data_IF_425060501919
#
_entry.id   IF_425060501919
#
_cell.length_a   1.000
_cell.length_b   1.000
_cell.length_c   1.000
_cell.angle_alpha   90.00
_cell.angle_beta   90.00
_cell.angle_gamma   90.00
#
_symmetry.space_group_name_H-M   'P 1'
#
loop_
_entity.id
_entity.type
_entity.pdbx_description
1 polymer ?
#
# COMPACT_ATOMS: atom_id res chain seq x y z
N UNK A 1 -22.13 -10.88 18.21
CA UNK A 1 -20.72 -10.62 18.17
C UNK A 1 -19.88 -9.67 18.37
N UNK A 2 -19.77 -9.04 20.04
CA UNK A 2 -19.27 -7.99 20.60
C UNK A 2 -17.99 -7.37 20.19
N UNK A 3 -18.07 -6.66 19.69
CA UNK A 3 -17.10 -5.55 18.91
C UNK A 3 -15.90 -5.20 20.42
N UNK A 4 -16.75 -5.27 21.55
CA UNK A 4 -15.88 -4.99 22.61
C UNK A 4 -14.52 -5.93 23.17
N UNK A 5 -14.64 -7.42 22.25
CA UNK A 5 -14.04 -8.44 22.44
C UNK A 5 -12.43 -7.92 21.94
N UNK A 6 -12.64 -6.95 20.87
CA UNK A 6 -11.11 -6.47 20.25
C UNK A 6 -10.33 -5.34 21.06
N UNK A 7 -10.71 -4.97 22.48
CA UNK A 7 -10.18 -4.08 23.31
C UNK A 7 -9.14 -4.18 24.46
N UNK A 8 -8.81 -5.91 24.11
CA UNK A 8 -8.23 -6.46 25.78
C UNK A 8 -6.52 -5.97 25.54
N UNK A 9 -6.08 -5.93 26.61
CA UNK A 9 -4.89 -5.30 26.92
C UNK A 9 -3.50 -5.74 26.15
N UNK A 10 -3.85 -7.23 25.60
CA UNK A 10 -2.82 -8.03 25.07
C UNK A 10 -2.93 -7.74 23.57
N UNK A 11 -3.74 -7.26 23.32
CA UNK A 11 -4.22 -7.06 21.32
C UNK A 11 -3.91 -5.31 21.08
N UNK A 12 -3.35 -4.61 22.38
CA UNK A 12 -3.04 -3.07 22.05
C UNK A 12 -1.79 -2.92 22.61
N UNK A 13 -1.75 -2.77 24.02
CA UNK A 13 -0.35 -2.63 24.51
C UNK A 13 0.85 -3.59 25.33
N UNK A 14 0.57 -4.91 24.89
CA UNK A 14 1.81 -5.86 25.81
C UNK A 14 3.00 -5.49 24.90
N UNK A 15 3.10 -4.88 23.96
CA UNK A 15 4.22 -4.35 22.87
C UNK A 15 4.82 -3.45 22.73
N UNK A 16 4.18 -2.10 23.67
CA UNK A 16 3.91 -0.58 23.15
C UNK A 16 5.26 -0.13 22.56
N UNK A 17 6.77 -0.23 22.78
CA UNK A 17 7.73 0.07 22.58
C UNK A 17 8.34 -0.24 20.91
N UNK A 18 8.11 -1.30 21.07
CA UNK A 18 8.48 -1.89 19.89
C UNK A 18 7.17 -2.21 18.75
N UNK A 19 6.05 -1.83 18.68
CA UNK A 19 5.07 -1.53 18.12
C UNK A 19 5.19 -0.39 17.55
N UNK A 20 5.69 0.53 18.45
CA UNK A 20 5.59 2.24 18.13
C UNK A 20 7.15 2.29 16.62
N UNK A 21 8.07 1.89 17.39
CA UNK A 21 9.21 1.59 16.12
C UNK A 21 8.72 1.07 14.96
N UNK A 22 7.96 -0.15 15.24
CA UNK A 22 7.68 -0.77 13.71
C UNK A 22 6.74 -0.10 13.00
N UNK A 23 5.39 0.59 13.83
CA UNK A 23 4.63 1.89 13.43
C UNK A 23 5.65 2.80 12.61
N UNK A 24 6.16 3.10 13.23
CA UNK A 24 7.25 4.32 12.06
C UNK A 24 8.33 4.03 11.43
N UNK A 25 8.76 2.47 11.04
CA UNK A 25 9.31 1.94 10.21
C UNK A 25 8.34 2.17 8.69
N UNK A 26 7.10 1.40 9.01
CA UNK A 26 5.73 1.40 7.99
C UNK A 26 5.40 2.67 7.44
N UNK A 27 5.24 3.66 8.22
CA UNK A 27 5.02 4.84 8.17
C UNK A 27 5.76 5.17 6.90
N UNK A 28 7.25 5.69 7.23
CA UNK A 28 8.15 5.86 6.31
C UNK A 28 8.44 5.05 5.28
N UNK A 29 8.20 4.24 5.58
CA UNK A 29 8.17 2.89 3.93
C UNK A 29 6.75 3.19 2.98
N UNK A 30 5.77 3.43 4.20
CA UNK A 30 4.68 4.13 3.23
C UNK A 30 4.42 5.20 2.52
N UNK A 31 5.01 6.27 2.87
CA UNK A 31 4.80 7.51 2.03
C UNK A 31 5.63 7.16 0.12
N UNK A 32 6.60 6.52 -0.06
CA UNK A 32 7.03 6.10 -1.37
C UNK A 32 5.86 5.50 -1.85
N UNK A 33 5.92 4.43 -1.35
CA UNK A 33 4.42 3.69 -1.74
C UNK A 33 3.30 4.31 -2.22
N UNK A 34 2.39 4.99 -1.75
CA UNK A 34 1.23 6.11 -1.58
C UNK A 34 1.23 6.81 -2.58
N UNK A 35 2.77 7.09 -2.60
CA UNK A 35 2.84 8.71 -4.25
C UNK A 35 2.78 8.06 -4.97
N UNK A 36 3.70 7.07 -5.37
CA UNK A 36 3.85 5.80 -6.33
C UNK A 36 2.67 5.43 -6.88
N UNK A 37 1.87 5.32 -5.94
CA UNK A 37 0.11 4.14 -6.53
C UNK A 37 -0.70 5.05 -6.99
N UNK A 38 -0.67 6.71 -6.27
CA UNK A 38 -1.26 7.36 -6.81
C UNK A 38 -1.07 7.86 -8.23
N UNK A 39 0.31 8.51 -8.44
CA UNK A 39 0.57 8.57 -9.81
C UNK A 39 -0.12 7.58 -10.67
N UNK A 40 -0.01 6.05 -10.17
CA UNK A 40 -0.22 4.78 -11.19
C UNK A 40 -1.40 5.17 -11.54
N UNK A 41 -2.52 5.42 -10.63
CA UNK A 41 -3.75 5.51 -10.62
C UNK A 41 -4.60 7.14 -11.46
N UNK A 42 -3.38 7.94 -11.44
CA UNK A 42 -3.15 9.09 -12.40
C UNK A 42 -3.94 10.16 -11.20
N UNK A 43 -4.24 10.15 -10.19
CA UNK A 43 -4.46 10.89 -9.28
C UNK A 43 -3.55 11.73 -8.11
N UNK A 44 -3.96 12.72 -7.65
CA UNK A 44 -2.71 13.94 -7.06
C UNK A 44 -2.20 12.90 -5.36
N UNK A 45 -0.99 12.64 -5.27
CA UNK A 45 0.00 11.98 -4.23
C UNK A 45 -1.20 11.74 -2.51
N UNK A 46 -1.82 13.30 -2.38
CA UNK A 46 -2.78 13.14 -1.49
C UNK A 46 -3.82 12.39 -1.42
N UNK A 47 -4.86 11.74 -2.32
CA UNK A 47 -5.32 10.64 -2.57
C UNK A 47 -4.96 9.23 -1.90
N UNK A 48 -3.51 8.76 -2.27
CA UNK A 48 -3.27 7.91 -2.06
C UNK A 48 -2.33 7.91 -0.31
N UNK A 49 -2.00 8.85 0.53
CA UNK A 49 -1.63 9.45 1.69
C UNK A 49 -2.96 9.14 2.65
N UNK A 50 -3.97 10.15 2.22
CA UNK A 50 -5.28 9.81 2.77
C UNK A 50 -6.20 8.64 3.24
N UNK A 51 -6.11 8.02 1.87
CA UNK A 51 -6.17 6.04 2.18
C UNK A 51 -5.73 5.76 2.68
N UNK A 52 -4.34 5.90 2.84
CA UNK A 52 -2.95 4.99 3.66
C UNK A 52 -3.70 5.22 5.33
N UNK A 53 -3.64 6.21 5.52
CA UNK A 53 -4.15 6.89 6.77
C UNK A 53 -5.66 6.30 6.99
N UNK A 54 -6.46 6.65 6.61
CA UNK A 54 -7.64 6.03 6.90
C UNK A 54 -7.94 4.75 7.08
N UNK A 55 -7.47 3.77 6.31
CA UNK A 55 -7.12 2.60 5.98
C UNK A 55 -6.81 2.15 7.40
N UNK A 56 -5.04 2.34 7.57
CA UNK A 56 -4.74 1.76 8.72
C UNK A 56 -5.15 2.08 10.04
N UNK A 57 -5.63 3.54 10.14
CA UNK A 57 -6.84 3.61 11.09
C UNK A 57 -8.01 2.53 11.91
N UNK A 58 -9.07 2.51 10.76
CA UNK A 58 -9.78 2.43 10.56
C UNK A 58 -9.58 0.96 10.78
N UNK A 59 -8.55 0.25 10.34
CA UNK A 59 -8.42 -1.47 10.14
C UNK A 59 -7.57 -1.71 11.98
N UNK A 60 -6.92 -1.19 12.08
CA UNK A 60 -6.35 -1.08 13.88
C UNK A 60 -7.86 -1.77 14.37
N UNK A 61 -9.08 -0.76 14.56
CA UNK A 61 -10.25 -1.05 14.95
C UNK A 61 -11.13 -2.29 14.87
N UNK A 62 -11.02 -2.43 13.49
CA UNK A 62 -12.35 -3.17 12.63
C UNK A 62 -11.80 -4.22 12.21
N UNK A 63 -10.61 -4.23 12.12
CA UNK A 63 -9.58 -5.53 11.68
C UNK A 63 -9.27 -6.90 12.27
N UNK A 64 -9.35 -7.88 11.67
CA UNK A 64 -9.51 -9.50 11.90
C UNK A 64 -7.64 -9.92 12.42
N UNK A 65 -6.77 -9.06 11.49
CA UNK A 65 -5.63 -9.83 11.68
C UNK A 65 -4.93 -8.63 12.75
N UNK A 66 -4.02 -8.82 13.79
CA UNK A 66 -3.44 -7.57 14.59
C UNK A 66 -1.93 -7.77 13.25
N UNK A 67 -1.06 -6.47 13.83
CA UNK A 67 -0.33 -6.67 12.95
C UNK A 67 0.23 -6.36 11.16
N UNK A 68 -0.85 -6.45 10.88
CA UNK A 68 -1.36 -6.34 9.37
C UNK A 68 -0.89 -5.19 9.20
N UNK A 69 -0.79 -4.84 7.64
CA UNK A 69 -0.78 -3.39 7.29
C UNK A 69 -1.85 -3.43 6.52
N UNK A 70 -2.79 -2.08 6.28
CA UNK A 70 -3.75 -1.88 5.09
C UNK A 70 -3.66 -0.36 4.93
N UNK A 71 -3.60 -0.29 3.66
CA UNK A 71 -3.28 1.14 2.97
C UNK A 71 -3.85 1.28 1.55
N UNK A 72 -3.23 2.17 0.55
CA UNK A 72 -3.33 2.09 -0.80
C UNK A 72 -2.29 1.14 -1.29
N UNK A 73 -2.99 0.30 -2.30
CA UNK A 73 -2.00 -0.13 -2.89
C UNK A 73 -1.76 -0.31 -4.40
N UNK A 74 -1.22 -0.91 -4.84
CA UNK A 74 -0.87 -1.35 -6.57
C UNK A 74 -1.48 -1.79 -6.94
N UNK A 75 -2.25 -3.12 -6.44
CA UNK A 75 -3.35 -3.94 -6.88
C UNK A 75 -4.97 -2.84 -7.20
N UNK A 76 -4.90 -2.18 -5.96
CA UNK A 76 -6.35 -1.00 -6.53
C UNK A 76 -5.95 -0.08 -7.19
N UNK A 77 -4.88 0.89 -7.44
CA UNK A 77 -4.56 1.46 -7.99
C UNK A 77 -4.38 1.10 -9.56
N UNK A 78 -4.28 -0.29 -10.01
CA UNK A 78 -4.28 -0.37 -11.29
C UNK A 78 -5.77 -0.78 -12.07
N UNK A 79 -6.44 -1.18 -10.82
CA UNK A 79 -7.89 -1.30 -11.10
C UNK A 79 -8.74 0.05 -11.36
N UNK A 80 -8.32 1.39 -10.85
CA UNK A 80 -8.58 2.54 -11.00
C UNK A 80 -8.09 3.11 -11.96
N UNK A 81 -6.69 3.01 -12.35
CA UNK A 81 -6.05 3.95 -13.47
C UNK A 81 -6.82 4.34 -14.32
N UNK A 82 -7.73 3.10 -14.91
CA UNK A 82 -8.63 3.39 -16.05
C UNK A 82 -10.03 4.51 -15.78
N UNK A 83 -10.11 3.97 -14.51
CA UNK A 83 -11.08 4.89 -13.77
C UNK A 83 -11.27 5.99 -14.25
N UNK A 84 -10.39 6.33 -13.38
CA UNK A 84 -9.73 7.86 -12.93
C UNK A 84 -9.33 8.64 -14.47
N UNK A 85 -8.34 8.06 -15.56
CA UNK A 85 -8.10 8.63 -16.97
C UNK A 85 -9.43 8.73 -17.68
N UNK A 86 -10.47 7.76 -17.17
CA UNK A 86 -11.86 8.24 -18.48
C UNK A 86 -12.83 9.17 -18.24
N UNK A 87 -12.97 9.11 -16.20
CA UNK A 87 -14.14 9.59 -15.58
C UNK A 87 -13.54 10.67 -14.98
N UNK A 88 -12.79 10.46 -14.23
CA UNK A 88 -11.71 11.47 -13.08
C UNK A 88 -11.80 11.20 -11.40
N UNK A 89 -11.90 12.10 -11.03
CA UNK A 89 -11.50 11.64 -9.66
C UNK A 89 -12.89 11.28 -8.85
N UNK A 90 -13.67 12.23 -9.03
CA UNK A 90 -14.82 11.94 -8.55
C UNK A 90 -15.63 10.61 -8.42
N UNK A 91 -15.76 10.22 -9.86
CA UNK A 91 -16.24 8.45 -9.95
C UNK A 91 -15.12 7.25 -9.13
N UNK A 92 -13.86 7.61 -9.10
CA UNK A 92 -12.57 7.19 -8.34
C UNK A 92 -13.66 6.67 -6.94
N UNK A 93 -13.67 8.22 -6.37
CA UNK A 93 -14.51 8.12 -4.79
C UNK A 93 -15.45 7.69 -4.56
N UNK A 94 -16.28 7.41 -5.60
CA UNK A 94 -17.83 6.91 -5.48
C UNK A 94 -17.49 5.36 -5.96
N UNK A 95 -16.62 5.02 -6.69
CA UNK A 95 -16.64 3.64 -6.64
C UNK A 95 -15.76 2.91 -5.35
N UNK A 96 -14.69 3.55 -4.83
CA UNK A 96 -14.36 3.33 -3.73
C UNK A 96 -15.18 3.37 -2.29
N UNK A 97 -16.54 3.91 -2.15
CA UNK A 97 -17.46 4.31 -1.45
C UNK A 97 -18.27 2.95 -1.97
N UNK A 98 -18.75 2.51 -2.95
CA UNK A 98 -19.18 1.62 -3.60
C UNK A 98 -18.41 0.42 -3.40
N UNK A 99 -17.24 0.04 -3.65
CA UNK A 99 -16.44 -0.94 -3.34
C UNK A 99 -17.10 -1.78 -1.59
N UNK A 100 -16.41 -0.62 -0.53
CA UNK A 100 -16.78 -1.04 0.82
C UNK A 100 -18.38 -1.45 0.85
N UNK A 101 -19.96 -1.16 0.14
CA UNK A 101 -20.82 -1.68 0.09
C UNK A 101 -20.85 -2.91 -0.30
N UNK A 102 -20.09 -3.16 -1.19
CA UNK A 102 -20.22 -4.54 -2.09
C UNK A 102 -19.24 -5.57 -1.02
N UNK A 103 -18.28 -5.21 -0.25
CA UNK A 103 -17.78 -5.89 0.59
C UNK A 103 -18.33 -6.17 1.73
N UNK A 104 -19.71 -5.30 2.02
CA UNK A 104 -20.46 -5.40 3.31
C UNK A 104 -21.72 -7.05 2.54
N UNK A 105 -21.82 -6.61 1.26
CA UNK A 105 -22.69 -7.87 0.71
C UNK A 105 -22.27 -9.33 0.59
N UNK A 106 -20.86 -9.32 0.38
CA UNK A 106 -19.81 -10.37 0.25
C UNK A 106 -19.80 -10.83 1.85
N UNK A 107 -19.40 -10.27 2.91
CA UNK A 107 -19.33 -10.55 4.62
C UNK A 107 -20.52 -11.30 4.51
N UNK A 108 -21.96 -10.55 4.18
CA UNK A 108 -23.36 -11.92 4.84
C UNK A 108 -23.24 -12.90 3.60
N UNK A 109 -23.11 -12.79 2.53
CA UNK A 109 -22.73 -13.84 1.86
C UNK A 109 -21.24 -14.96 1.97
N UNK A 110 -20.77 -14.70 3.06
CA UNK A 110 -19.74 -15.44 3.44
C UNK A 110 -18.98 -15.64 1.99
N UNK A 111 -18.81 -14.78 1.47
CA UNK A 111 -17.27 -15.40 -0.03
C UNK A 111 -15.84 -15.40 0.73
N UNK A 112 -15.59 -14.67 1.89
CA UNK A 112 -14.31 -15.25 2.70
C UNK A 112 -14.00 -16.24 2.67
N UNK A 113 -15.17 -17.55 2.69
CA UNK A 113 -15.38 -19.06 2.59
C UNK A 113 -14.82 -19.84 1.08
N UNK A 114 -15.14 -18.91 -0.04
CA UNK A 114 -14.53 -18.78 -1.26
C UNK A 114 -13.30 -19.03 -1.74
N UNK A 115 -12.69 -18.53 -0.76
CA UNK A 115 -11.44 -17.87 -1.00
C UNK A 115 -10.33 -19.08 -1.28
N UNK A 116 -10.64 -20.21 -0.46
CA UNK A 116 -10.16 -21.51 -0.25
C UNK A 116 -10.08 -21.55 -2.14
N UNK A 117 -10.55 -21.65 -2.76
CA UNK A 117 -10.99 -22.17 -4.15
C UNK A 117 -10.06 -21.04 -5.24
N UNK A 118 -9.60 -20.16 -4.75
CA UNK A 118 -8.23 -19.27 -5.72
C UNK A 118 -7.32 -20.23 -5.91
N UNK A 119 -6.98 -20.46 -7.00
CA UNK A 119 -6.05 -20.93 -7.39
C UNK A 119 -4.71 -20.24 -7.75
N UNK A 120 -3.63 -21.09 -6.75
CA UNK A 120 -2.54 -20.82 -6.71
C UNK A 120 -1.75 -19.78 -7.85
N UNK A 121 -1.78 -20.07 -8.57
CA UNK A 121 -1.35 -19.82 -10.30
C UNK A 121 -2.00 -18.74 -10.84
N UNK A 122 -3.48 -18.39 -9.98
CA UNK A 122 -4.06 -16.90 -10.50
C UNK A 122 -3.31 -15.90 -9.33
N UNK A 123 -2.92 -15.90 -8.06
CA UNK A 123 -2.25 -15.15 -7.35
C UNK A 123 -1.33 -15.27 -8.05
N UNK A 124 0.15 -16.16 -8.06
CA UNK A 124 1.39 -16.05 -8.62
C UNK A 124 1.74 -15.02 -10.04
N UNK A 125 0.56 -15.31 -10.73
CA UNK A 125 0.12 -14.24 -12.41
C UNK A 125 -0.20 -12.68 -11.58
N UNK A 126 -1.10 -12.52 -10.94
CA UNK A 126 -1.03 -11.29 -10.10
C UNK A 126 -0.30 -10.62 -9.50
N UNK A 127 0.25 -11.34 -8.83
CA UNK A 127 1.84 -10.50 -8.38
C UNK A 127 2.73 -10.33 -9.17
N UNK A 128 3.02 -11.54 -9.92
CA UNK A 128 4.18 -11.14 -11.03
C UNK A 128 3.87 -9.64 -12.09
N UNK A 129 2.60 -9.72 -12.54
CA UNK A 129 2.16 -8.76 -13.16
C UNK A 129 1.93 -7.26 -12.52
N UNK A 130 1.22 -7.25 -11.26
CA UNK A 130 1.68 -6.05 -10.08
C UNK A 130 3.50 -5.87 -10.27
N UNK A 131 4.46 -6.76 -9.91
CA UNK A 131 5.65 -6.24 -9.85
C UNK A 131 6.20 -5.45 -11.47
N UNK A 132 5.72 -6.32 -12.43
CA UNK A 132 6.02 -5.98 -13.70
C UNK A 132 5.31 -4.39 -13.82
N UNK A 133 4.09 -4.44 -13.80
CA UNK A 133 3.80 -2.96 -13.47
C UNK A 133 4.25 -1.92 -12.75
N UNK A 134 4.79 -1.89 -11.60
CA UNK A 134 5.65 -1.58 -10.40
C UNK A 134 6.62 -0.70 -11.28
N UNK A 135 7.57 -1.65 -11.76
CA UNK A 135 8.82 -1.28 -12.88
C UNK A 135 8.39 -0.40 -14.22
N UNK A 136 7.68 -0.85 -14.85
CA UNK A 136 7.47 -0.46 -15.99
C UNK A 136 6.67 1.31 -15.27
N UNK A 137 6.12 1.29 -14.34
CA UNK A 137 5.18 3.06 -13.91
C UNK A 137 6.93 3.91 -13.15
N UNK A 138 7.96 3.26 -13.02
CA UNK A 138 9.17 3.84 -13.12
C UNK A 138 9.90 4.59 -14.27
N UNK A 139 9.43 4.22 -15.30
CA UNK A 139 10.14 3.77 -16.58
C UNK A 139 10.39 5.65 -17.21
N UNK A 140 9.18 6.59 -16.96
CA UNK A 140 8.96 7.84 -17.23
C UNK A 140 10.00 8.32 -16.16
N UNK A 141 10.69 8.31 -15.10
CA UNK A 141 11.12 8.76 -14.10
C UNK A 141 12.72 8.01 -14.38
N UNK A 142 12.84 7.68 -15.15
CA UNK A 142 14.34 7.17 -15.68
C UNK A 142 14.83 7.23 -16.59
N UNK A 143 14.01 7.19 -17.96
CA UNK A 143 14.35 7.18 -19.51
C UNK A 143 14.62 9.19 -19.81
N UNK A 144 15.41 9.66 -20.15
CA UNK A 144 15.45 10.55 -20.63
C UNK A 144 15.61 11.97 -19.09
N UNK A 145 15.95 11.46 -18.53
CA UNK A 145 16.00 12.18 -17.05
C UNK A 145 17.46 12.77 -16.72
N UNK A 146 18.71 12.64 -17.35
CA UNK A 146 19.91 12.94 -17.74
C UNK A 146 21.03 11.98 -17.01
N UNK A 147 21.98 12.01 -16.63
CA UNK A 147 23.17 11.18 -16.13
C UNK A 147 23.23 11.52 -15.19
N UNK A 148 22.60 12.71 -14.21
CA UNK A 148 22.56 13.25 -12.49
C UNK A 148 21.12 12.33 -11.95
N UNK A 149 20.41 11.85 -12.42
CA UNK A 149 19.22 10.62 -12.68
C UNK A 149 19.74 9.11 -12.12
N UNK A 150 20.32 9.13 -13.63
CA UNK A 150 21.01 7.92 -13.56
C UNK A 150 21.97 7.06 -12.31
N UNK A 151 23.04 8.62 -12.15
CA UNK A 151 23.63 7.98 -10.68
C UNK A 151 23.46 7.94 -9.73
N UNK A 152 22.13 8.87 -9.68
CA UNK A 152 21.62 8.71 -8.02
C UNK A 152 20.59 7.42 -7.75
N UNK A 153 20.29 6.95 -8.70
CA UNK A 153 19.27 5.81 -8.69
C UNK A 153 20.52 4.11 -8.49
N UNK A 154 21.67 4.47 -9.38
CA UNK A 154 22.24 3.54 -9.13
C UNK A 154 23.11 3.56 -7.70
N UNK A 155 23.46 4.82 -7.07
CA UNK A 155 24.04 5.16 -5.64
C UNK A 155 22.49 5.02 -4.76
N UNK A 156 21.60 4.98 -5.10
CA UNK A 156 20.43 4.55 -4.10
C UNK A 156 20.22 3.20 -4.34
N UNK A 157 20.18 2.06 -5.41
CA UNK A 157 20.40 0.73 -5.25
C UNK A 157 21.50 0.20 -4.46
N UNK A 158 22.84 1.05 -4.76
CA UNK A 158 24.06 0.65 -3.94
C UNK A 158 23.81 0.68 -2.38
N UNK A 159 22.94 1.86 -2.21
CA UNK A 159 22.60 1.90 -0.54
C UNK A 159 21.80 0.87 0.01
N UNK A 160 20.72 0.65 -0.97
CA UNK A 160 19.67 -0.33 -0.48
C UNK A 160 20.48 -2.11 0.02
N UNK A 161 21.18 -2.31 -1.37
CA UNK A 161 21.58 -3.37 -1.12
C UNK A 161 23.08 -3.64 -0.01
N UNK A 162 23.57 -3.18 -0.25
CA UNK A 162 24.84 -2.63 0.94
C UNK A 162 24.61 -2.52 2.66
N UNK A 163 23.38 -1.25 2.74
CA UNK A 163 23.21 -0.74 4.27
C UNK A 163 22.93 -2.39 5.01
N UNK A 164 22.32 -3.24 4.65
CA UNK A 164 21.95 -4.59 5.27
C UNK A 164 23.56 -5.33 5.83
N UNK A 165 24.53 -5.08 5.05
CA UNK A 165 25.50 -5.28 5.56
C UNK A 165 26.54 -4.76 6.23
N UNK A 166 26.36 -3.29 6.21
CA UNK A 166 27.05 -2.04 7.57
C UNK A 166 26.40 -2.69 9.03
N UNK A 167 27.46 -3.14 9.56
CA UNK A 167 27.48 -3.59 10.95
C UNK A 167 26.41 -2.63 11.85
N UNK A 168 25.43 -2.58 12.59
CA UNK A 168 24.79 -1.91 13.24
C UNK A 168 23.61 -0.83 12.74
N UNK A 169 24.17 -0.39 11.59
CA UNK A 169 23.13 0.63 10.68
C UNK A 169 22.08 -0.82 10.21
N UNK A 170 22.52 -1.62 9.27
CA UNK A 170 21.36 -2.21 9.08
C UNK A 170 20.87 -3.09 9.77
N UNK A 171 20.87 -3.08 11.17
CA UNK A 171 19.92 -3.72 12.02
C UNK A 171 18.91 -3.04 12.92
N UNK A 172 19.01 -1.79 12.59
CA UNK A 172 18.20 -0.69 13.17
C UNK A 172 17.53 -0.48 12.25
N UNK A 173 18.36 0.23 10.93
CA UNK A 173 17.02 1.42 9.85
C UNK A 173 17.10 0.34 8.73
N UNK A 174 15.26 0.63 8.40
CA UNK A 174 15.48 -0.02 6.90
C UNK A 174 16.61 0.65 5.83
N UNK A 175 16.99 -0.33 4.82
CA UNK A 175 17.58 0.39 4.00
C UNK A 175 16.97 1.15 3.02
N UNK A 176 15.29 0.96 2.70
CA UNK A 176 15.04 2.15 1.67
C UNK A 176 14.68 3.43 2.36
N UNK A 177 14.44 3.30 3.91
CA UNK A 177 14.29 4.74 4.48
C UNK A 177 15.90 5.33 4.99
N UNK A 178 16.63 4.60 5.03
CA UNK A 178 18.04 5.06 5.10
C UNK A 178 18.58 6.12 3.45
N UNK A 179 18.39 5.35 2.45
CA UNK A 179 18.81 5.45 1.04
C UNK A 179 17.92 6.68 0.55
N UNK A 180 16.48 6.85 0.96
CA UNK A 180 15.40 8.18 0.84
C UNK A 180 16.27 9.33 1.46
N UNK A 181 16.83 9.17 2.85
CA UNK A 181 17.09 10.07 3.62
C UNK A 181 18.83 10.63 3.22
N UNK A 182 19.63 10.04 3.26
CA UNK A 182 20.90 10.18 1.97
C UNK A 182 20.99 10.50 1.05
N UNK A 183 20.09 9.94 -0.26
CA UNK A 183 20.30 10.72 -1.62
C UNK A 183 19.27 12.50 -1.45
N UNK A 184 18.35 12.39 -0.31
CA UNK A 184 18.00 13.94 -0.10
C UNK A 184 18.92 14.79 0.17
N UNK A 185 19.62 14.65 1.40
CA UNK A 185 21.19 14.95 2.01
C UNK A 185 21.96 15.70 0.65
N UNK A 186 22.53 14.27 0.07
CA UNK A 186 23.28 14.90 -0.85
C UNK A 186 22.68 15.38 -2.55
N UNK A 187 21.59 15.26 -2.65
CA UNK A 187 20.89 16.11 -3.73
C UNK A 187 20.52 17.65 -2.87
N UNK A 188 20.41 18.17 -1.94
CA UNK A 188 20.41 19.22 -1.51
C UNK A 188 21.45 20.12 -1.31
N UNK A 189 22.48 19.05 -0.16
CA UNK A 189 23.60 20.06 -0.29
C UNK A 189 24.44 20.22 -1.65
N UNK A 190 24.11 19.13 -2.23
CA UNK A 190 25.04 19.64 -3.82
C UNK A 190 24.10 20.41 -5.25
N UNK A 191 23.17 20.39 -4.06
CA UNK A 191 22.22 21.45 -4.94
C UNK A 191 21.87 21.01 -6.73
N UNK A 192 21.67 19.29 -6.80
CA UNK A 192 21.23 18.93 -7.75
C UNK A 192 20.14 19.04 -8.29
N UNK A 193 19.80 19.64 -10.06
CA UNK A 193 18.89 19.70 -10.69
C UNK A 193 18.32 18.21 -10.99
N UNK A 194 17.16 17.54 -10.03
CA UNK A 194 15.97 16.66 -10.14
C UNK A 194 14.89 16.68 -9.70
N UNK A 195 14.22 16.02 -10.20
CA UNK A 195 12.51 15.99 -10.33
C UNK A 195 12.84 15.51 -8.54
N UNK A 196 11.84 16.51 -8.03
CA UNK A 196 11.43 16.25 -6.43
C UNK A 196 9.72 15.23 -6.52
N UNK A 197 9.77 15.18 -5.04
CA UNK A 197 8.66 14.75 -4.86
C UNK A 197 7.26 15.72 -4.84
N UNK A 198 7.56 17.06 -5.08
CA UNK A 198 7.32 18.24 -4.92
C UNK A 198 6.44 18.60 -6.23
N UNK A 199 7.45 18.34 -7.35
CA UNK A 199 7.35 18.29 -8.51
C UNK A 199 6.15 17.15 -9.23
N UNK A 200 5.69 16.11 -8.52
CA UNK A 200 4.73 14.94 -8.74
C UNK A 200 2.80 15.28 -8.38
N UNK A 201 2.75 16.62 -7.31
CA UNK A 201 1.41 17.24 -7.18
C UNK A 201 1.82 17.42 -5.24
N UNK A 202 0.25 17.98 -5.60
CA UNK A 202 0.24 18.16 -3.80
C UNK A 202 0.27 17.45 -2.71
N UNK A 203 1.34 17.39 -2.10
CA UNK A 203 1.36 16.49 -1.03
C UNK A 203 0.42 17.37 0.04
N UNK A 204 -0.58 16.59 1.14
CA UNK A 204 -1.16 16.66 2.08
C UNK A 204 -0.93 18.07 2.74
N UNK A 205 -1.52 19.35 3.03
CA UNK A 205 -1.52 20.76 3.68
C UNK A 205 -2.38 20.69 4.91
N UNK A 206 -3.56 19.72 4.67
CA UNK A 206 -4.56 19.82 5.58
C UNK A 206 -4.73 18.20 6.33
N UNK A 207 -5.81 18.60 7.22
CA UNK A 207 -6.37 16.98 7.70
C UNK A 207 -7.26 16.82 6.38
N UNK A 208 -8.14 15.44 6.55
CA UNK A 208 -8.78 15.19 5.53
C UNK A 208 -9.68 15.55 5.79
N UNK A 209 -10.74 15.78 5.12
CA UNK A 209 -11.77 16.43 5.20
C UNK A 209 -12.93 15.63 4.76
N UNK A 210 -14.34 15.29 5.56
CA UNK A 210 -15.34 14.39 4.51
C UNK A 210 -15.53 15.47 3.42
N UNK A 211 -15.81 14.46 2.71
CA UNK A 211 -16.07 14.59 1.04
C UNK A 211 -16.87 13.90 0.52
N UNK A 212 -18.38 14.19 -0.39
CA UNK A 212 -19.06 13.24 -0.65
C UNK A 212 -18.71 13.71 -1.73
N UNK A 213 -18.80 12.31 -3.20
CA UNK A 213 -18.06 12.80 -4.68
C UNK A 213 -19.50 13.55 -5.34
N UNK A 214 -19.36 14.80 -6.09
CA UNK A 214 -19.87 15.39 -7.17
C UNK A 214 -20.20 14.77 -7.95
N UNK A 215 -21.42 13.41 -8.32
CA UNK A 215 -21.46 12.95 -9.36
C UNK A 215 -22.62 12.80 -9.51
N UNK A 216 -23.57 12.73 -10.86
CA UNK A 216 -24.81 12.47 -11.01
C UNK A 216 -25.23 10.63 -10.60
N UNK A 217 -26.12 11.00 -9.49
CA UNK A 217 -27.27 9.84 -8.74
C UNK A 217 -27.86 8.90 -9.70
N UNK A 218 -27.66 8.37 -10.45
CA UNK A 218 -28.31 7.52 -12.00
C UNK A 218 -27.99 6.38 -12.16
N UNK A 219 -28.95 5.52 -12.70
CA UNK A 219 -28.46 4.26 -13.05
C UNK A 219 -27.04 4.21 -13.97
N UNK A 220 -26.88 5.50 -14.71
CA UNK A 220 -25.63 5.35 -15.64
C UNK A 220 -24.04 5.26 -14.89
N UNK A 221 -24.17 6.37 -13.94
CA UNK A 221 -23.34 5.97 -13.08
C UNK A 221 -23.00 5.03 -12.28
N UNK A 222 -23.43 4.63 -11.89
CA UNK A 222 -23.54 3.25 -11.07
C UNK A 222 -23.83 2.06 -12.12
N UNK A 223 -23.58 2.22 -13.35
CA UNK A 223 -23.28 0.78 -14.47
C UNK A 223 -21.97 1.23 -15.02
N UNK A 224 -21.03 2.62 -14.92
CA UNK A 224 -19.62 2.91 -15.33
C UNK A 224 -19.06 2.29 -13.88
N UNK A 225 -19.34 2.41 -12.55
CA UNK A 225 -18.54 2.75 -11.37
C UNK A 225 -18.40 0.92 -10.67
N UNK A 226 -19.81 0.04 -11.07
CA UNK A 226 -19.73 -1.03 -10.31
C UNK A 226 -18.99 -1.98 -10.97
N UNK A 227 -18.53 -2.29 -12.30
CA UNK A 227 -17.46 -3.09 -12.57
C UNK A 227 -16.26 -2.75 -11.89
N UNK A 228 -15.87 -1.73 -11.72
CA UNK A 228 -14.54 -1.55 -10.98
C UNK A 228 -14.55 -1.98 -9.44
N UNK A 229 -16.05 -1.65 -8.73
CA UNK A 229 -16.30 -1.69 -7.35
C UNK A 229 -16.07 -3.61 -7.20
N UNK A 230 -17.09 -3.68 -7.88
CA UNK A 230 -16.50 -5.50 -7.99
C UNK A 230 -15.31 -6.12 -7.85
N UNK A 231 -14.03 -5.63 -8.98
CA UNK A 231 -12.80 -6.00 -8.89
C UNK A 231 -12.15 -5.64 -7.53
N UNK A 232 -12.53 -4.10 -7.41
CA UNK A 232 -11.63 -3.58 -6.43
C UNK A 232 -12.34 -4.11 -5.17
N UNK A 233 -13.47 -5.20 -4.93
CA UNK A 233 -13.62 -5.80 -3.69
C UNK A 233 -13.25 -7.04 -3.78
N UNK A 234 -13.10 -7.36 -4.81
CA UNK A 234 -12.62 -9.02 -5.20
C UNK A 234 -11.07 -9.06 -4.84
N UNK A 235 -10.44 -8.01 -5.07
CA UNK A 235 -8.95 -7.75 -5.43
C UNK A 235 -8.61 -7.62 -3.66
N UNK A 236 -9.29 -6.34 -3.14
CA UNK A 236 -9.28 -6.41 -1.85
C UNK A 236 -9.30 -7.35 -0.53
N UNK A 237 -9.98 -8.29 -1.17
CA UNK A 237 -10.75 -9.10 -0.21
C UNK A 237 -9.58 -10.22 -0.25
N UNK A 238 -9.30 -10.36 -1.17
CA UNK A 238 -8.28 -11.20 -2.18
C UNK A 238 -6.71 -11.45 -1.10
N UNK A 239 -6.47 -10.33 -1.46
CA UNK A 239 -4.72 -9.37 -0.70
C UNK A 239 -5.11 -9.71 0.74
N UNK A 240 -6.30 -9.11 1.17
CA UNK A 240 -6.37 -9.04 2.83
C UNK A 240 -6.25 -10.45 3.21
N UNK A 241 -6.87 -11.58 2.42
CA UNK A 241 -6.97 -12.53 3.65
C UNK A 241 -5.76 -14.00 2.97
N UNK A 242 -4.69 -13.19 1.77
CA UNK A 242 -3.46 -13.68 1.78
C UNK A 242 -2.67 -13.33 2.97
N UNK A 243 -2.65 -11.69 3.09
CA UNK A 243 -1.74 -11.20 3.70
C UNK A 243 -1.80 -11.88 4.94
N UNK A 244 -3.88 -11.87 5.65
CA UNK A 244 -3.34 -12.38 7.05
C UNK A 244 -3.23 -14.14 7.18
N UNK A 245 -2.85 -14.71 6.23
CA UNK A 245 -2.33 -16.00 5.77
C UNK A 245 -0.65 -15.85 6.13
N UNK A 246 -0.23 -14.93 5.68
CA UNK A 246 1.23 -14.87 5.88
C UNK A 246 1.56 -14.33 6.76
N UNK A 247 0.50 -13.29 7.33
CA UNK A 247 1.33 -13.17 9.14
C UNK A 247 0.77 -13.84 10.19
N UNK A 248 -0.48 -14.35 9.90
CA UNK A 248 -0.82 -15.84 10.69
C UNK A 248 0.57 -17.10 10.86
N UNK A 249 1.42 -17.51 9.85
CA UNK A 249 2.44 -18.16 10.04
C UNK A 249 3.69 -17.24 10.26
N UNK A 250 3.87 -15.93 10.30
CA UNK A 250 4.94 -15.69 10.81
C UNK A 250 5.00 -15.42 12.10
N UNK A 251 4.08 -15.12 13.05
CA UNK A 251 3.86 -15.00 14.46
C UNK A 251 3.11 -16.32 15.16
N UNK A 252 2.30 -17.35 14.18
CA UNK A 252 1.95 -18.78 14.94
C UNK A 252 1.06 -18.50 15.75
N UNK A 253 0.06 -17.60 14.93
CA UNK A 253 -0.92 -17.19 15.71
C UNK A 253 -2.39 -17.55 14.63
N UNK A 254 -3.15 -17.26 14.82
CA UNK A 254 -4.72 -17.84 14.03
C UNK A 254 -5.65 -16.19 14.23
N UNK A 255 -5.85 -15.91 12.97
CA UNK A 255 -6.96 -14.79 12.69
C UNK A 255 -8.21 -14.65 12.50
N UNK A 256 -8.99 -14.15 12.76
CA UNK A 256 -10.56 -14.11 12.32
C UNK A 256 -10.58 -13.48 10.72
N UNK A 257 -10.56 -14.34 9.48
CA UNK A 257 -11.03 -13.62 8.24
C UNK A 257 -12.28 -12.94 8.17
N UNK A 258 -13.17 -13.15 8.74
CA UNK A 258 -14.28 -12.56 8.46
C UNK A 258 -14.41 -11.02 8.91
N UNK A 259 -13.40 -11.47 9.96
CA UNK A 259 -13.87 -9.93 11.01
C UNK A 259 -12.51 -8.98 9.70
N UNK A 260 -11.36 -9.53 9.33
CA UNK A 260 -10.74 -9.09 8.31
C UNK A 260 -11.86 -8.27 7.49
N UNK A 261 -12.25 -9.23 6.81
CA UNK A 261 -13.01 -8.40 5.87
C UNK A 261 -14.04 -7.28 6.02
N UNK A 262 -15.34 -7.69 7.83
CA UNK A 262 -15.64 -6.57 8.16
C UNK A 262 -14.81 -5.12 8.32
N UNK A 263 -13.89 -5.04 8.45
CA UNK A 263 -12.84 -4.06 8.54
C UNK A 263 -12.64 -3.23 7.83
N UNK A 264 -11.99 -4.39 6.52
CA UNK A 264 -12.15 -3.87 5.19
C UNK A 264 -13.35 -2.91 4.60
N UNK A 265 -14.42 -3.63 4.41
CA UNK A 265 -15.34 -2.63 3.76
C UNK A 265 -15.24 -1.22 4.45
N UNK A 266 -15.35 -1.48 6.19
CA UNK A 266 -15.50 -0.02 6.56
C UNK A 266 -14.46 0.52 6.46
N UNK A 267 -13.34 0.80 6.23
CA UNK A 267 -12.02 1.25 5.83
C UNK A 267 -12.03 2.50 4.52
N UNK A 268 -12.68 1.23 3.41
CA UNK A 268 -13.14 1.70 2.47
C UNK A 268 -14.30 2.53 2.09
N UNK A 269 -15.07 2.37 2.96
CA UNK A 269 -16.01 3.69 2.92
C UNK A 269 -15.85 4.65 3.26
N UNK A 270 -15.03 4.83 4.83
CA UNK A 270 -14.02 6.07 5.29
C UNK A 270 -13.16 6.35 4.29
N UNK A 271 -12.08 5.65 3.75
CA UNK A 271 -11.03 6.10 2.50
C UNK A 271 -11.38 6.84 1.84
N UNK A 272 -12.93 6.60 0.99
CA UNK A 272 -13.96 7.32 0.15
C UNK A 272 -14.61 8.40 0.55
N UNK A 273 -14.92 8.31 1.71
CA UNK A 273 -15.48 9.81 2.38
C UNK A 273 -14.30 10.84 2.76
N UNK A 274 -13.36 10.43 2.86
CA UNK A 274 -12.36 11.66 3.11
C UNK A 274 -11.02 11.65 2.22
N UNK A 275 -11.41 11.58 1.03
CA UNK A 275 -10.93 11.77 -0.49
C UNK A 275 -9.87 10.94 -0.70
N UNK A 276 -9.76 9.78 -0.34
CA UNK A 276 -8.88 8.78 -0.52
C UNK A 276 -9.49 7.64 -1.41
N UNK A 277 -8.59 7.21 -2.06
CA UNK A 277 -9.04 5.76 -3.10
C UNK A 277 -8.74 4.40 -2.07
N UNK A 278 -9.63 3.65 -3.15
CA UNK A 278 -9.36 2.06 -2.52
C UNK A 278 -8.21 1.55 -1.79
N UNK A 279 -8.28 0.41 -1.37
CA UNK A 279 -7.21 0.01 -0.86
C UNK A 279 -7.49 -1.51 -0.11
N UNK A 280 -6.38 -2.18 0.61
CA UNK A 280 -6.28 -3.78 0.80
C UNK A 280 -4.95 -3.72 1.62
N UNK A 281 -4.93 -5.04 2.76
CA UNK A 281 -3.93 -5.28 2.79
C UNK A 281 -2.61 -5.14 1.90
N UNK A 282 -1.30 -5.19 2.97
CA UNK A 282 -0.18 -5.34 2.05
C UNK A 282 0.65 -5.90 2.27
N UNK A 283 1.16 -7.44 1.77
CA UNK A 283 2.18 -8.17 2.40
C UNK A 283 2.97 -7.51 2.33
N UNK A 284 3.96 -6.62 1.64
CA UNK A 284 5.26 -6.42 1.76
C UNK A 284 5.39 -5.59 3.17
N UNK A 285 4.66 -4.41 3.61
CA UNK A 285 4.11 -3.60 4.78
C UNK A 285 4.27 -4.51 5.61
N UNK A 286 3.15 -5.51 5.88
CA UNK A 286 2.85 -5.95 6.92
C UNK A 286 4.02 -7.50 7.42
N UNK A 287 4.93 -7.46 6.52
CA UNK A 287 6.35 -8.41 6.80
C UNK A 287 7.37 -7.62 7.24
N UNK A 288 7.16 -6.71 6.61
CA UNK A 288 8.02 -5.76 7.49
C UNK A 288 7.61 -5.08 8.77
N UNK A 289 6.87 -4.50 9.14
CA UNK A 289 6.33 -4.48 10.56
C UNK A 289 6.47 -5.89 11.19
N UNK A 290 5.85 -6.98 11.01
CA UNK A 290 6.40 -7.94 11.69
C UNK A 290 7.68 -8.35 11.91
N UNK A 291 8.79 -8.64 11.10
CA UNK A 291 10.10 -8.50 11.11
C UNK A 291 10.53 -7.34 12.03
N UNK A 292 9.83 -6.05 12.15
CA UNK A 292 10.17 -5.13 12.91
C UNK A 292 9.83 -5.06 14.06
N UNK A 293 9.08 -6.73 14.11
CA UNK A 293 8.52 -6.67 16.42
C UNK A 293 7.45 -6.39 16.03
N UNK A 294 6.35 -5.79 15.24
CA UNK A 294 5.74 -5.07 15.30
C UNK A 294 4.51 -6.65 15.99
N UNK A 295 3.47 -6.59 16.40
CA UNK A 295 2.61 -8.28 17.26
C UNK A 295 1.05 -7.21 17.46
N UNK A 296 0.78 -6.06 17.81
CA UNK A 296 -0.69 -5.58 18.19
C UNK A 296 -1.00 -4.82 17.73
N UNK A 297 -2.41 -4.10 17.53
CA UNK A 297 -2.93 -3.52 16.36
C UNK A 297 -2.58 -2.03 16.91
N UNK A 298 -1.77 -1.97 17.54
CA UNK A 298 -1.02 -0.45 18.27
C UNK A 298 0.03 0.00 16.52
N UNK A 299 0.49 -1.16 16.47
CA UNK A 299 2.09 -1.04 15.50
C UNK A 299 1.21 -0.38 14.20
N UNK A 300 -0.28 -0.96 13.89
CA UNK A 300 -0.77 -0.46 12.44
C UNK A 300 -1.54 1.08 12.79
N UNK A 301 -2.26 1.01 14.11
CA UNK A 301 -3.14 2.32 14.25
C UNK A 301 -1.65 3.78 13.92
N UNK A 302 -0.51 3.34 14.69
CA UNK A 302 0.65 4.30 14.63
C UNK A 302 1.32 4.22 13.30
N UNK A 303 1.10 3.24 12.30
CA UNK A 303 1.46 3.57 11.20
C UNK A 303 0.91 4.40 10.48
N UNK A 304 -0.30 4.12 10.35
CA UNK A 304 -1.61 5.49 9.83
C UNK A 304 -1.42 6.58 10.53
N UNK A 305 -1.59 6.57 11.49
CA UNK A 305 -1.51 8.44 12.56
C UNK A 305 0.39 8.80 12.18
N UNK A 306 1.09 8.20 12.05
CA UNK A 306 2.80 8.83 11.94
C UNK A 306 2.55 9.00 10.58
N UNK A 307 1.94 8.25 9.77
CA UNK A 307 2.40 8.80 8.29
C UNK A 307 1.10 9.81 7.74
N UNK A 308 0.27 9.79 8.89
CA UNK A 308 -0.39 11.32 8.75
C UNK A 308 0.73 12.67 8.89
N UNK A 309 0.99 12.70 10.15
CA UNK A 309 1.42 13.63 11.33
C UNK A 309 2.90 13.89 10.74
N UNK A 310 3.52 12.51 9.67
CA UNK A 310 4.79 13.16 8.42
C UNK A 310 4.36 14.03 7.49
N UNK A 311 2.90 13.71 6.74
CA UNK A 311 2.63 14.37 5.31
C UNK A 311 1.98 15.93 5.79
N UNK A 312 1.43 15.55 6.84
CA UNK A 312 0.48 17.34 6.95
C UNK A 312 1.69 18.42 7.74
N UNK A 313 2.51 17.49 8.74
CA UNK A 313 3.55 18.45 9.17
C UNK A 313 4.54 18.83 8.54
N UNK A 314 5.57 17.97 8.05
CA UNK A 314 6.66 17.59 7.64
C UNK A 314 6.79 17.45 5.99
N UNK A 315 5.85 18.42 5.18
CA UNK A 315 5.37 18.30 3.60
C UNK A 315 6.63 19.16 2.91
N UNK A 316 7.31 20.43 3.72
CA UNK A 316 8.50 21.09 3.58
C UNK A 316 9.21 19.90 3.32
N UNK A 317 9.25 18.80 4.16
CA UNK A 317 10.70 18.03 3.91
C UNK A 317 10.75 17.08 3.16
N UNK A 318 9.67 16.92 2.83
CA UNK A 318 8.89 15.47 2.22
C UNK A 318 9.20 16.39 0.81
N UNK A 319 8.81 17.24 0.21
CA UNK A 319 8.56 17.93 -0.92
C UNK A 319 9.95 17.83 -1.69
N UNK A 320 10.95 17.97 -0.88
CA UNK A 320 12.62 18.31 -1.34
C UNK A 320 13.25 16.51 -1.58
N UNK A 321 12.24 16.04 -1.25
CA UNK A 321 13.10 14.48 -2.02
C UNK A 321 13.34 13.99 -3.19
N UNK A 322 14.10 13.62 -3.31
CA UNK A 322 14.56 13.72 -5.28
C UNK A 322 13.84 12.42 -5.53
N UNK A 323 12.76 12.20 -6.23
CA UNK A 323 12.42 11.19 -7.45
C UNK A 323 12.98 10.23 -7.68
N UNK A 324 14.35 10.03 -7.97
CA UNK A 324 15.36 9.30 -8.15
C UNK A 324 15.82 7.76 -6.67
N UNK A 325 15.57 8.45 -5.40
CA UNK A 325 15.83 7.80 -4.72
C UNK A 325 14.14 7.11 -4.52
N UNK A 326 13.05 8.00 -4.53
CA UNK A 326 11.57 6.97 -4.26
C UNK A 326 12.03 5.63 -5.94
N UNK A 327 12.24 5.90 -6.88
CA UNK A 327 12.25 5.50 -8.27
C UNK A 327 13.44 4.52 -7.41
N UNK A 328 14.95 3.95 -7.07
CA UNK A 328 15.74 3.34 -6.46
C UNK A 328 15.14 1.88 -5.40
N UNK A 329 14.55 2.77 -4.61
CA UNK A 329 12.91 1.89 -3.70
C UNK A 329 12.28 1.31 -3.95
N UNK A 330 11.30 1.68 -5.16
CA UNK A 330 10.45 1.31 -6.35
C UNK A 330 11.23 0.01 -6.86
N UNK A 331 11.92 0.01 -7.64
CA UNK A 331 12.63 -1.29 -8.49
C UNK A 331 13.32 -2.31 -7.64
N UNK A 332 13.71 -1.71 -6.33
CA UNK A 332 13.93 -2.82 -5.43
C UNK A 332 12.63 -3.49 -5.20
N UNK A 333 12.09 -2.68 -4.52
CA UNK A 333 10.06 -3.55 -4.44
C UNK A 333 9.42 -4.19 -5.39
N UNK A 334 10.10 -3.53 -6.84
CA UNK A 334 9.50 -4.78 -7.63
C UNK A 334 9.59 -6.27 -8.03
N UNK A 335 11.32 -6.05 -7.52
CA UNK A 335 12.31 -7.16 -8.02
C UNK A 335 11.59 -7.97 -6.68
N UNK A 336 11.82 -6.94 -5.53
CA UNK A 336 11.22 -8.43 -4.57
C UNK A 336 9.77 -8.55 -4.59
N UNK A 337 8.70 -7.84 -5.27
CA UNK A 337 7.32 -8.57 -5.18
C UNK A 337 7.28 -9.64 -5.94
N UNK A 338 8.13 -9.66 -7.04
CA UNK A 338 8.21 -10.61 -8.10
C UNK A 338 8.50 -12.09 -7.75
N UNK A 339 7.58 -13.01 -8.19
CA UNK A 339 8.09 -14.40 -7.56
C UNK A 339 8.59 -15.22 -8.57
N UNK A 340 10.18 -15.13 -8.25
CA UNK A 340 11.14 -15.68 -9.30
C UNK A 340 11.13 -17.17 -9.09
N UNK A 341 10.37 -17.79 -8.20
CA UNK A 341 10.59 -19.56 -8.79
C UNK A 341 9.17 -19.69 -9.54
N UNK A 342 8.09 -18.77 -9.51
CA UNK A 342 7.24 -18.98 -11.09
C UNK A 342 8.26 -19.16 -12.02
N UNK A 343 9.30 -18.71 -12.31
CA UNK A 343 10.31 -18.65 -13.40
C UNK A 343 10.76 -19.49 -13.68
N UNK A 344 11.52 -20.35 -12.67
CA UNK A 344 11.60 -21.72 -12.50
C UNK A 344 10.63 -22.94 -12.83
N UNK A 345 9.68 -22.56 -12.24
CA UNK A 345 8.66 -23.60 -12.20
C UNK A 345 7.88 -23.47 -13.65
N UNK A 346 7.95 -22.80 -14.82
CA UNK A 346 7.21 -22.66 -15.51
C UNK A 346 8.14 -23.14 -16.45
N UNK A 347 9.68 -23.78 -16.82
CA UNK A 347 10.19 -24.81 -17.16
C UNK A 347 9.16 -26.70 -16.68
N UNK A 348 8.34 -26.83 -16.04
CA UNK A 348 8.18 -28.24 -15.25
C UNK A 348 6.21 -28.04 -15.13
N UNK A 349 5.47 -26.75 -15.73
CA UNK A 349 4.30 -26.51 -15.25
C UNK A 349 3.93 -27.22 -16.85
N UNK A 350 2.84 -27.44 -16.67
CA UNK A 350 2.33 -28.32 -17.36
C UNK A 350 0.76 -27.39 -18.40
N UNK A 351 1.45 -26.88 -20.00
CA UNK A 351 1.03 -26.24 -20.92
C UNK A 351 -0.35 -25.56 -20.41
N UNK A 352 -1.75 -26.67 -20.48
CA UNK A 352 -3.11 -26.29 -19.74
C UNK A 352 -3.23 -25.02 -18.55
N UNK A 353 -2.07 -24.91 -17.74
CA UNK A 353 -2.39 -24.24 -16.82
C UNK A 353 -1.50 -22.56 -16.65
N UNK A 354 -1.03 -23.04 -17.84
CA UNK A 354 -0.13 -21.71 -18.66
C UNK A 354 -1.20 -20.36 -19.62
N UNK A 355 -1.90 -21.40 -20.39
CA UNK A 355 -2.61 -20.64 -21.19
C UNK A 355 -3.91 -19.92 -21.05
N UNK A 356 -4.53 -19.46 -19.64
CA UNK A 356 -5.82 -19.41 -19.22
C UNK A 356 -5.20 -17.57 -18.80
#
# INVERSE_FOLDING_TARGET
MNIFNHFTKDQWFSNIRVDVLSGLVVALALIPEAIAFSIIAGVDPKVGLYASFCIAVVISFFGGRPAMISAATGAMALVLASLVKNHGLEYMLAATLLTGVIQIIFGFLKVGYLMKFVARAVVVGFVNALAILIFMAQLPEILGRGMTTYALIALGLGIIYASPYVPKLGKILPSPLVTIVALTVISVMMGLDVRTVGDMGELPDTLPMFLLPDIPLNLHTLWIILPYALSLSAVGLLESLMTATIVDEMTDTTSDKNQECKGQRVANIVAGLFGGMAGCAMIGQSVINVKSGGRTRLSTLLAGVILLIMVVFLSDVLSVIPMPALVAVMIMVSISTFNWQSVKELKRTPWALISL
#
